data_IF_014910419154
#
_entry.id   IF_014910419154
#
_cell.length_a   1.000
_cell.length_b   1.000
_cell.length_c   1.000
_cell.angle_alpha   90.00
_cell.angle_beta   90.00
_cell.angle_gamma   90.00
#
_symmetry.space_group_name_H-M   'P 1'
#
loop_
_entity.id
_entity.type
_entity.pdbx_description
1 polymer ?
#
# COMPACT_ATOMS: atom_id res chain seq x y z
N UNK A 1 -3.95 14.79 11.94
CA UNK A 1 -4.73 14.95 10.80
C UNK A 1 -6.36 14.65 11.24
N UNK A 2 -7.07 15.28 10.56
CA UNK A 2 -8.67 14.34 10.31
C UNK A 2 -8.86 14.24 9.40
N UNK A 3 -10.23 13.54 8.93
CA UNK A 3 -10.93 13.06 7.88
C UNK A 3 -9.86 12.20 6.83
N UNK A 4 -9.12 11.22 8.15
CA UNK A 4 -8.61 10.11 6.86
C UNK A 4 -9.45 9.50 6.56
N UNK A 5 -8.68 8.53 5.56
CA UNK A 5 -9.32 7.37 5.21
C UNK A 5 -10.02 6.27 5.28
N UNK A 6 -9.61 5.64 6.67
CA UNK A 6 -9.99 5.13 7.69
C UNK A 6 -11.20 5.48 8.56
N UNK A 7 -11.22 6.57 8.58
CA UNK A 7 -11.92 7.72 9.63
C UNK A 7 -13.36 7.49 8.92
N UNK A 8 -13.04 7.40 7.72
CA UNK A 8 -14.71 7.94 6.55
C UNK A 8 -14.93 6.45 6.44
N UNK A 9 -14.02 5.20 6.21
CA UNK A 9 -14.56 3.82 6.25
C UNK A 9 -15.12 3.27 7.53
N UNK A 10 -14.44 3.50 8.95
CA UNK A 10 -15.43 3.33 9.66
C UNK A 10 -16.49 3.57 10.15
N UNK A 11 -16.95 4.99 9.73
CA UNK A 11 -18.14 5.25 9.69
C UNK A 11 -18.90 5.01 8.90
N UNK A 12 -18.58 3.86 7.51
CA UNK A 12 -19.29 3.53 6.46
C UNK A 12 -19.71 1.76 7.05
N UNK A 13 -18.74 1.58 8.39
CA UNK A 13 -18.94 0.10 8.28
C UNK A 13 -18.18 -0.83 8.30
N UNK A 14 -17.13 -0.18 6.68
CA UNK A 14 -16.06 -1.08 5.86
C UNK A 14 -15.01 -1.61 6.93
N UNK A 15 -14.79 -3.19 6.77
CA UNK A 15 -13.84 -3.96 7.58
C UNK A 15 -12.63 -3.47 6.95
N UNK A 16 -11.45 -3.01 7.62
CA UNK A 16 -10.54 -2.93 7.03
C UNK A 16 -9.34 -4.02 7.46
N UNK A 17 -8.43 -4.38 6.97
CA UNK A 17 -6.97 -4.99 6.87
C UNK A 17 -5.98 -4.29 6.91
N UNK A 18 -4.78 -3.93 7.47
CA UNK A 18 -3.90 -3.16 7.04
C UNK A 18 -2.34 -4.28 7.50
N UNK A 19 -1.45 -4.15 6.94
CA UNK A 19 -0.46 -5.01 6.97
C UNK A 19 0.70 -4.68 6.37
N UNK A 20 2.11 -4.81 7.12
CA UNK A 20 3.30 -4.39 6.78
C UNK A 20 4.51 -5.21 7.32
N UNK A 21 5.44 -5.22 7.23
CA UNK A 21 6.89 -5.34 7.91
C UNK A 21 6.65 -3.95 8.87
N UNK A 22 8.14 -4.35 10.22
CA UNK A 22 8.13 -3.58 11.38
C UNK A 22 8.33 -2.38 10.41
N UNK A 23 9.40 -2.28 9.58
CA UNK A 23 10.14 -0.72 9.15
C UNK A 23 8.95 -0.07 8.35
N UNK A 24 7.81 -0.18 7.47
CA UNK A 24 6.55 0.21 7.48
C UNK A 24 5.44 0.18 8.05
N UNK A 25 4.84 -0.50 9.07
CA UNK A 25 4.20 -1.12 10.02
C UNK A 25 3.26 0.27 10.19
N UNK A 26 4.09 1.72 10.73
CA UNK A 26 3.63 2.76 10.83
C UNK A 26 3.05 3.91 10.26
N UNK A 27 3.29 3.01 9.07
CA UNK A 27 3.05 3.86 7.42
C UNK A 27 1.56 3.60 7.06
N UNK A 28 1.56 1.59 7.42
CA UNK A 28 -0.15 1.73 7.12
C UNK A 28 -1.11 1.89 8.19
N UNK A 29 -0.36 2.33 9.18
CA UNK A 29 -1.42 2.25 11.04
C UNK A 29 -1.55 3.69 11.23
N UNK A 30 -0.44 4.03 11.75
CA UNK A 30 0.25 5.47 12.52
C UNK A 30 -0.32 6.43 12.12
N UNK A 31 0.69 6.75 10.78
CA UNK A 31 1.08 7.62 9.58
C UNK A 31 0.04 7.75 9.05
N UNK A 32 -1.10 6.48 8.24
CA UNK A 32 -1.98 6.59 7.71
C UNK A 32 -3.19 7.08 8.40
N UNK A 33 -3.75 6.68 9.79
CA UNK A 33 -4.55 7.33 10.68
C UNK A 33 -4.37 8.92 11.22
N UNK A 34 -3.65 9.89 10.51
CA UNK A 34 -2.99 11.18 10.95
C UNK A 34 -2.23 11.28 11.81
N UNK A 35 -1.64 9.93 11.88
CA UNK A 35 -0.29 10.96 13.63
C UNK A 35 -1.55 9.77 15.02
N UNK A 36 -2.40 8.84 14.27
CA UNK A 36 -3.29 8.31 15.03
C UNK A 36 -2.87 7.44 15.62
N UNK A 37 -2.27 6.60 16.91
CA UNK A 37 -2.12 5.39 17.91
C UNK A 37 -3.11 4.82 17.61
N UNK A 38 -4.38 4.98 18.50
CA UNK A 38 -5.48 4.10 18.69
C UNK A 38 -6.36 3.92 17.47
N UNK A 39 -6.99 2.46 17.13
CA UNK A 39 -8.02 2.66 15.66
C UNK A 39 -8.82 3.34 16.15
N UNK A 40 -10.06 3.66 14.81
CA UNK A 40 -11.17 4.22 15.25
C UNK A 40 -12.35 3.34 15.56
N UNK A 41 -12.00 2.20 15.06
CA UNK A 41 -13.12 1.65 15.70
C UNK A 41 -12.41 -0.23 15.71
N UNK A 42 -12.24 -0.66 16.58
CA UNK A 42 -11.62 -2.02 17.30
C UNK A 42 -12.06 -3.18 16.35
N UNK A 43 -13.51 -3.07 16.32
CA UNK A 43 -14.43 -4.03 15.20
C UNK A 43 -13.89 -4.44 13.75
N UNK A 44 -13.86 -3.07 13.35
CA UNK A 44 -14.10 -3.05 11.94
C UNK A 44 -12.23 -2.80 11.49
N UNK A 45 -11.37 -2.70 12.13
CA UNK A 45 -9.67 -2.45 11.68
C UNK A 45 -8.87 -3.80 12.30
N UNK A 46 -8.31 -4.64 11.85
CA UNK A 46 -7.90 -5.69 11.73
C UNK A 46 -6.01 -4.87 11.23
N UNK A 47 -5.16 -5.23 12.64
CA UNK A 47 -3.36 -4.55 11.79
C UNK A 47 -2.78 -5.59 12.12
N UNK A 48 -2.20 -6.30 11.60
CA UNK A 48 -0.87 -6.91 11.39
C UNK A 48 0.42 -6.65 11.19
N UNK A 49 1.68 -7.05 12.00
CA UNK A 49 2.80 -6.66 11.47
C UNK A 49 3.34 -7.88 11.82
N UNK A 50 4.46 -8.19 10.71
CA UNK A 50 5.34 -8.77 9.84
C UNK A 50 6.73 -8.92 10.63
N UNK A 51 7.09 -9.17 11.73
CA UNK A 51 8.60 -8.59 12.15
C UNK A 51 9.81 -8.65 11.00
N UNK A 52 10.27 -7.08 11.21
CA UNK A 52 11.84 -7.53 10.06
C UNK A 52 12.79 -8.03 10.75
N UNK A 53 13.65 -8.34 9.49
CA UNK A 53 14.89 -9.10 10.21
C UNK A 53 15.76 -8.24 10.30
N UNK A 54 17.02 -8.23 11.66
CA UNK A 54 17.43 -7.55 12.07
C UNK A 54 19.36 -7.60 11.45
N UNK A 55 18.83 -7.16 10.09
CA UNK A 55 20.23 -7.21 8.98
C UNK A 55 20.02 -6.12 8.51
N UNK A 56 21.55 -5.54 8.11
CA UNK A 56 21.66 -4.65 6.89
C UNK A 56 20.45 -5.20 5.96
N UNK A 57 19.80 -3.89 4.98
CA UNK A 57 18.52 -4.39 3.84
C UNK A 57 19.10 -4.88 3.01
N UNK A 58 20.60 -3.99 2.53
CA UNK A 58 21.57 -4.74 1.02
C UNK A 58 21.99 -5.82 1.22
N UNK A 59 21.62 -7.03 2.50
CA UNK A 59 22.06 -8.66 2.62
C UNK A 59 20.97 -9.04 2.15
N UNK A 60 19.88 -8.79 3.08
CA UNK A 60 18.53 -9.37 2.17
C UNK A 60 17.53 -8.71 1.71
N UNK A 61 17.63 -8.16 0.52
CA UNK A 61 16.85 -7.33 -0.53
C UNK A 61 15.43 -7.63 -0.44
N UNK A 62 15.11 -8.83 -0.53
CA UNK A 62 13.51 -9.33 -0.44
C UNK A 62 12.67 -8.78 0.92
N UNK A 63 13.78 -9.02 1.76
CA UNK A 63 12.98 -8.08 3.39
C UNK A 63 12.34 -9.61 3.72
N UNK A 64 10.78 -8.86 4.18
CA UNK A 64 9.49 -9.81 4.25
C UNK A 64 8.59 -9.67 3.34
N UNK A 65 8.72 -9.76 1.95
CA UNK A 65 8.00 -9.39 1.16
C UNK A 65 6.72 -10.81 0.80
N UNK A 66 7.63 -12.17 1.16
CA UNK A 66 7.32 -12.91 1.27
C UNK A 66 5.79 -13.66 2.03
N UNK A 67 6.25 -13.21 3.35
CA UNK A 67 5.73 -13.62 4.30
C UNK A 67 4.33 -12.53 4.99
N UNK A 68 4.65 -11.11 4.44
CA UNK A 68 3.64 -9.93 4.23
C UNK A 68 2.46 -10.54 2.61
N UNK A 69 2.85 -10.74 1.70
CA UNK A 69 2.12 -11.87 1.06
C UNK A 69 1.34 -13.22 1.24
N UNK A 70 1.82 -14.15 1.81
CA UNK A 70 1.04 -15.01 2.46
C UNK A 70 0.20 -14.46 3.16
N UNK A 71 0.12 -13.90 4.36
CA UNK A 71 -1.09 -13.46 4.66
C UNK A 71 -1.71 -12.44 4.05
N UNK A 72 -1.64 -11.27 3.19
CA UNK A 72 -2.13 -10.68 2.30
C UNK A 72 -3.18 -11.25 1.56
N UNK A 73 -2.78 -12.15 0.90
CA UNK A 73 -3.19 -13.53 0.16
C UNK A 73 -4.75 -14.23 1.23
N UNK A 74 -4.15 -14.60 2.12
CA UNK A 74 -5.05 -15.33 2.97
C UNK A 74 -5.62 -14.43 3.45
N UNK A 75 -5.75 -13.19 3.97
CA UNK A 75 -6.96 -11.88 4.51
C UNK A 75 -7.45 -11.43 2.93
N UNK A 76 -7.28 -11.58 1.69
CA UNK A 76 -8.03 -11.38 0.43
C UNK A 76 -8.98 -12.76 0.07
N UNK A 77 -8.44 -13.86 0.17
CA UNK A 77 -9.38 -14.84 0.01
C UNK A 77 -10.13 -15.05 1.20
N UNK A 78 -10.32 -14.91 2.62
CA UNK A 78 -11.08 -14.68 3.44
C UNK A 78 -12.13 -14.30 3.40
N UNK A 79 -12.72 -13.21 2.60
CA UNK A 79 -13.74 -12.55 2.61
C UNK A 79 -14.40 -11.77 3.44
N UNK A 80 -13.71 -11.56 4.56
CA UNK A 80 -13.86 -10.99 5.83
C UNK A 80 -13.38 -9.51 6.35
N UNK A 81 -13.14 -8.83 4.68
CA UNK A 81 -12.48 -7.48 4.66
C UNK A 81 -12.96 -6.61 3.45
N UNK A 82 -13.30 -5.67 3.47
CA UNK A 82 -14.27 -4.82 2.20
C UNK A 82 -12.87 -4.33 1.89
N UNK A 83 -11.82 -3.50 2.75
CA UNK A 83 -10.50 -2.61 2.14
C UNK A 83 -8.90 -3.34 2.90
N UNK A 84 -8.41 -3.46 1.87
CA UNK A 84 -7.32 -4.26 2.75
C UNK A 84 -6.07 -3.23 1.83
N UNK A 85 -5.30 -3.07 2.75
CA UNK A 85 -3.95 -1.97 2.18
C UNK A 85 -2.92 -2.68 2.96
N UNK A 86 -1.77 -2.94 2.16
CA UNK A 86 -0.24 -2.83 2.67
C UNK A 86 0.74 -2.32 2.03
N UNK A 87 2.10 -2.26 2.35
CA UNK A 87 3.01 -1.28 1.83
C UNK A 87 4.28 -2.54 1.68
N UNK A 88 4.95 -2.82 0.84
CA UNK A 88 6.55 -2.80 0.50
C UNK A 88 7.18 -2.27 0.65
N UNK A 89 8.32 -2.65 1.83
CA UNK A 89 9.01 -1.31 2.04
C UNK A 89 10.66 -1.45 1.05
N UNK A 90 10.72 -2.69 0.49
CA UNK A 90 11.79 -2.92 -0.24
C UNK A 90 12.62 -1.87 -1.38
N UNK A 91 11.54 -1.41 -1.93
CA UNK A 91 12.12 -0.02 -2.95
C UNK A 91 12.56 0.84 -2.36
N UNK A 92 11.76 1.34 -1.25
CA UNK A 92 12.33 2.38 -0.15
C UNK A 92 13.47 2.13 0.71
N UNK A 93 13.28 1.10 1.48
CA UNK A 93 14.68 0.61 2.42
C UNK A 93 15.56 0.11 1.58
N UNK A 94 15.82 -0.38 0.87
CA UNK A 94 17.28 -1.29 -0.14
C UNK A 94 17.44 0.44 -1.06
N UNK A 95 16.77 0.84 -1.42
CA UNK A 95 16.93 2.12 -2.13
C UNK A 95 17.92 2.93 -1.27
N UNK A 96 17.56 3.29 0.06
CA UNK A 96 18.25 4.27 0.69
C UNK A 96 19.78 3.53 1.15
N UNK A 97 19.97 1.72 0.84
CA UNK A 97 21.72 1.78 0.81
C UNK A 97 22.58 2.30 -0.12
N UNK A 98 21.76 2.29 -1.24
CA UNK A 98 22.48 2.89 -2.26
C UNK A 98 23.50 1.81 -3.30
N UNK A 99 22.82 0.57 -3.02
CA UNK A 99 23.23 -0.97 -3.50
C UNK A 99 22.20 -1.26 -4.62
N UNK A 100 22.77 -0.85 -6.13
CA UNK A 100 21.86 -0.96 -7.15
C UNK A 100 21.66 -2.54 -7.53
N UNK A 101 22.26 -3.81 -7.48
CA UNK A 101 22.14 -4.97 -7.00
C UNK A 101 20.86 -5.47 -6.06
N UNK A 102 21.66 -4.97 -4.83
CA UNK A 102 20.40 -5.00 -3.64
C UNK A 102 19.08 -4.42 -4.33
N UNK A 103 19.00 -3.13 -4.67
CA UNK A 103 17.64 -2.60 -4.96
C UNK A 103 16.80 -3.55 -6.34
N UNK A 104 17.70 -3.70 -7.38
CA UNK A 104 16.96 -4.72 -8.71
C UNK A 104 16.53 -5.51 -7.53
N UNK A 105 16.92 -6.35 -6.81
CA UNK A 105 16.50 -7.46 -6.26
C UNK A 105 15.45 -7.21 -4.98
N UNK A 106 15.27 -6.36 -4.59
CA UNK A 106 14.38 -5.46 -3.71
C UNK A 106 12.75 -5.54 -4.78
N UNK A 107 13.31 -4.78 -5.90
CA UNK A 107 11.88 -4.28 -6.20
C UNK A 107 11.57 -5.95 -7.29
N UNK A 108 12.14 -6.34 -7.88
CA UNK A 108 12.51 -8.19 -8.36
C UNK A 108 11.51 -8.96 -7.28
N UNK A 109 11.61 -8.98 -6.26
CA UNK A 109 10.84 -9.58 -5.46
C UNK A 109 9.77 -9.01 -5.09
N UNK A 110 9.50 -7.56 -4.90
CA UNK A 110 8.00 -7.21 -4.96
C UNK A 110 7.12 -7.77 -5.84
N UNK A 111 7.98 -7.24 -7.26
CA UNK A 111 7.35 -7.74 -8.54
C UNK A 111 6.74 -9.34 -8.44
N UNK A 112 7.26 -10.29 -8.14
CA UNK A 112 6.88 -11.72 -7.91
C UNK A 112 5.76 -11.51 -6.76
N UNK A 113 5.56 -10.96 -6.01
CA UNK A 113 4.70 -11.06 -4.58
C UNK A 113 3.66 -10.70 -5.03
N UNK A 114 3.32 -9.65 -6.38
CA UNK A 114 2.19 -8.83 -6.66
C UNK A 114 1.83 -9.77 -7.48
N UNK A 115 2.50 -10.70 -8.52
CA UNK A 115 1.76 -11.49 -9.41
C UNK A 115 0.75 -12.53 -8.62
N UNK A 116 1.02 -12.75 -7.04
CA UNK A 116 0.42 -13.76 -6.17
C UNK A 116 -0.90 -13.30 -6.03
N UNK A 117 -0.74 -11.90 -5.54
CA UNK A 117 -1.90 -10.85 -5.42
C UNK A 117 -2.66 -10.80 -6.14
N UNK A 118 -2.32 -10.57 -7.25
CA UNK A 118 -3.24 -10.26 -8.18
C UNK A 118 -4.20 -12.10 -8.94
N UNK A 119 -3.30 -12.76 -8.23
CA UNK A 119 -3.86 -14.46 -8.27
C UNK A 119 -5.10 -14.34 -7.52
N UNK A 120 -5.43 -13.64 -6.10
CA UNK A 120 -5.84 -14.25 -4.96
C UNK A 120 -6.83 -12.82 -5.36
N UNK A 121 -6.28 -11.45 -5.76
CA UNK A 121 -7.55 -10.66 -6.29
C UNK A 121 -8.55 -11.05 -7.28
N UNK A 122 -7.38 -11.86 -8.18
CA UNK A 122 -8.75 -12.51 -9.10
C UNK A 122 -9.86 -13.14 -8.97
N UNK A 123 -9.27 -14.67 -7.68
CA UNK A 123 -10.55 -15.43 -7.21
C UNK A 123 -11.54 -15.00 -6.37
N UNK A 124 -11.25 -13.76 -6.05
CA UNK A 124 -12.56 -13.20 -5.26
C UNK A 124 -12.90 -12.07 -5.93
N UNK A 125 -12.88 -11.70 -7.68
CA UNK A 125 -13.58 -11.08 -8.44
C UNK A 125 -13.19 -9.11 -7.48
N UNK A 126 -12.11 -9.24 -6.95
CA UNK A 126 -11.59 -7.91 -6.16
C UNK A 126 -10.84 -6.66 -6.82
N UNK A 127 -10.89 -5.51 -6.83
CA UNK A 127 -9.98 -4.20 -6.89
C UNK A 127 -8.79 -3.92 -6.69
N UNK A 128 -7.42 -4.00 -7.63
CA UNK A 128 -6.37 -3.98 -7.13
C UNK A 128 -5.37 -2.49 -7.79
N UNK A 129 -5.32 -1.71 -6.52
CA UNK A 129 -4.35 -0.16 -6.70
C UNK A 129 -3.28 -0.47 -6.34
N UNK A 130 -2.19 -0.20 -7.39
CA UNK A 130 -0.85 -0.21 -7.20
C UNK A 130 -0.48 1.02 -7.05
N UNK A 131 0.19 1.68 -6.35
CA UNK A 131 1.03 3.21 -6.00
C UNK A 131 2.25 3.09 -5.30
N UNK A 132 2.96 4.02 -5.40
CA UNK A 132 4.12 4.28 -4.60
C UNK A 132 3.62 5.36 -3.48
N UNK A 133 4.09 5.84 -2.15
CA UNK A 133 4.10 6.83 -1.91
C UNK A 133 5.02 8.61 -2.02
N UNK A 134 6.46 8.04 -2.14
CA UNK A 134 7.31 8.55 -3.63
C UNK A 134 8.09 7.83 -4.31
N UNK A 135 9.16 8.41 -4.51
CA UNK A 135 10.35 7.57 -5.50
C UNK A 135 11.79 7.82 -4.52
N UNK A 136 12.53 6.71 -4.96
CA UNK A 136 13.56 6.29 -4.20
C UNK A 136 14.18 5.91 -5.11
N UNK A 137 14.06 4.48 -5.47
CA UNK A 137 14.56 2.99 -6.13
C UNK A 137 14.61 3.73 -7.74
N UNK A 138 14.42 4.73 -8.25
CA UNK A 138 14.90 5.17 -9.62
C UNK A 138 15.47 5.89 -9.35
N UNK A 139 16.86 6.38 -8.82
CA UNK A 139 18.06 6.75 -8.88
C UNK A 139 19.24 6.22 -7.39
N UNK A 140 19.71 5.43 -7.93
CA UNK A 140 21.02 5.09 -7.49
C UNK A 140 22.01 5.69 -6.81
N UNK A 141 22.04 6.77 -7.75
CA UNK A 141 23.49 8.04 -7.29
C UNK A 141 22.72 8.63 -6.16
N UNK A 142 21.17 8.49 -5.40
CA UNK A 142 21.16 9.19 -3.92
C UNK A 142 20.63 8.11 -2.97
N UNK A 143 20.42 8.32 -1.87
CA UNK A 143 20.26 7.45 -0.56
C UNK A 143 19.07 7.87 -0.38
N UNK A 144 18.36 9.13 -0.76
CA UNK A 144 17.29 9.55 -0.09
C UNK A 144 16.07 9.64 -1.42
N UNK A 145 15.01 10.18 -0.79
CA UNK A 145 13.47 10.24 -2.00
C UNK A 145 14.13 10.97 -2.89
N UNK A 146 13.45 11.00 -3.87
CA UNK A 146 13.08 11.40 -5.12
C UNK A 146 11.66 11.87 -5.49
N UNK A 147 12.05 13.66 -6.37
CA UNK A 147 10.54 13.65 -6.52
C UNK A 147 10.11 13.04 -8.26
N UNK A 148 10.58 11.87 -8.51
CA UNK A 148 9.75 11.22 -9.72
C UNK A 148 8.70 10.97 -9.37
N UNK A 149 7.75 10.61 -10.68
CA UNK A 149 6.59 10.78 -10.40
C UNK A 149 6.48 8.77 -9.86
N UNK A 150 5.14 8.64 -9.52
CA UNK A 150 4.88 7.21 -8.84
C UNK A 150 3.94 6.49 -9.77
N UNK A 151 3.80 5.69 -10.01
CA UNK A 151 3.06 5.03 -10.77
C UNK A 151 1.27 4.68 -10.48
N UNK A 152 0.30 4.77 -10.60
CA UNK A 152 -0.86 4.73 -10.17
C UNK A 152 -1.69 3.48 -11.21
N UNK A 153 -2.01 2.32 -10.75
CA UNK A 153 -2.65 1.14 -11.81
C UNK A 153 -3.73 0.69 -11.38
N UNK A 154 -4.83 0.63 -11.74
CA UNK A 154 -6.21 -0.27 -11.13
C UNK A 154 -6.16 -1.27 -12.09
N UNK A 155 -6.31 -2.33 -11.37
CA UNK A 155 -6.20 -3.61 -12.28
C UNK A 155 -7.92 -4.28 -11.59
N UNK A 156 -8.52 -5.08 -12.87
CA UNK A 156 -9.35 -5.50 -12.42
C UNK A 156 -10.73 -4.65 -12.15
N UNK A 157 -10.69 -3.42 -13.15
CA UNK A 157 -12.53 -2.83 -12.95
C UNK A 157 -12.04 -1.65 -14.47
N UNK A 158 -13.59 -1.75 -14.34
CA UNK A 158 -13.18 -0.93 -16.02
C UNK A 158 -13.92 0.43 -15.42
N UNK A 159 -12.78 1.38 -15.47
CA UNK A 159 -12.78 2.36 -15.46
C UNK A 159 -12.06 3.10 -16.80
N UNK A 160 -12.29 4.77 -16.75
CA UNK A 160 -11.03 5.48 -17.29
C UNK A 160 -10.36 6.12 -15.91
N UNK A 161 -9.11 6.30 -16.26
CA UNK A 161 -8.30 7.18 -15.24
C UNK A 161 -8.23 8.82 -15.81
N UNK A 162 -8.89 10.05 -14.69
CA UNK A 162 -8.20 10.97 -15.36
C UNK A 162 -7.31 11.68 -15.65
N UNK A 163 -7.07 12.18 -16.23
CA UNK A 163 -5.62 12.67 -16.62
C UNK A 163 -5.41 14.34 -16.45
N UNK A 164 -4.94 14.96 -15.68
CA UNK A 164 -4.51 16.60 -14.92
C UNK A 164 -3.16 16.75 -14.14
N UNK A 165 -3.01 18.03 -14.74
CA UNK A 165 -1.87 18.72 -13.65
C UNK A 165 -1.83 18.59 -12.48
N UNK A 166 -2.97 18.89 -11.84
CA UNK A 166 -3.54 18.87 -10.17
C UNK A 166 -3.95 17.69 -9.34
N UNK A 167 -4.03 16.21 -10.14
CA UNK A 167 -4.27 15.23 -9.45
C UNK A 167 -2.68 14.29 -9.36
N UNK A 168 -2.74 13.71 -7.78
CA UNK A 168 -1.47 12.94 -7.15
C UNK A 168 -2.95 12.15 -6.65
N UNK A 169 -1.53 11.80 -5.32
CA UNK A 169 -1.44 11.23 -4.28
C UNK A 169 -2.34 11.26 -3.74
N UNK A 170 -2.32 12.34 -3.64
CA UNK A 170 -4.11 12.85 -2.23
C UNK A 170 -5.68 12.86 -2.99
N UNK A 171 -5.58 12.28 -4.19
CA UNK A 171 -6.70 11.60 -5.21
C UNK A 171 -6.91 10.33 -4.57
N UNK A 172 -5.83 9.66 -4.08
CA UNK A 172 -6.01 7.95 -3.89
C UNK A 172 -6.96 7.89 -3.18
N UNK A 173 -7.42 8.79 -2.21
CA UNK A 173 -8.14 8.10 -0.86
C UNK A 173 -9.85 8.31 -1.30
N UNK A 174 -10.11 9.34 -2.02
CA UNK A 174 -11.48 9.86 -2.89
C UNK A 174 -11.64 8.85 -4.06
N UNK A 175 -10.80 8.44 -4.54
CA UNK A 175 -10.80 7.01 -5.39
C UNK A 175 -10.96 5.66 -4.73
N UNK A 176 -10.61 5.43 -3.93
CA UNK A 176 -11.20 4.75 -2.90
C UNK A 176 -12.33 4.34 -2.41
N UNK A 177 -12.86 5.38 -1.81
CA UNK A 177 -14.19 5.34 -1.57
C UNK A 177 -15.15 5.61 -3.11
N UNK A 178 -14.73 6.05 -4.16
CA UNK A 178 -15.58 5.73 -5.46
C UNK A 178 -15.86 4.31 -5.85
N UNK A 179 -14.54 3.62 -5.76
CA UNK A 179 -14.70 1.98 -5.84
C UNK A 179 -15.58 1.65 -4.86
N UNK A 180 -15.80 2.07 -3.43
CA UNK A 180 -16.40 1.14 -2.11
C UNK A 180 -17.76 2.00 -2.57
N UNK A 181 -18.38 2.68 -3.48
CA UNK A 181 -19.79 3.59 -3.13
C UNK A 181 -19.88 4.43 -2.19
N UNK A 182 -18.73 5.10 -1.93
CA UNK A 182 -19.13 5.78 -0.85
C UNK A 182 -18.46 7.32 -1.65
N UNK A 183 -19.42 8.24 -1.09
CA UNK A 183 -19.22 9.85 -1.24
C UNK A 183 -17.67 10.10 -0.69
N UNK A 184 -16.95 10.31 -1.76
CA UNK A 184 -15.51 11.25 -1.08
C UNK A 184 -15.48 12.35 -0.82
N UNK A 185 -15.01 12.68 0.36
CA UNK A 185 -14.60 13.78 0.62
C UNK A 185 -13.61 14.61 0.35
N UNK A 186 -13.79 16.15 0.09
CA UNK A 186 -13.32 17.16 -0.74
C UNK A 186 -12.16 16.88 -1.88
N UNK A 187 -12.07 15.86 -2.23
CA UNK A 187 -10.98 15.72 -3.75
C UNK A 187 -11.63 15.27 -4.74
N UNK A 188 -11.01 15.12 -5.89
CA UNK A 188 -11.77 14.17 -7.13
C UNK A 188 -11.14 12.92 -6.92
N UNK A 189 -11.86 12.36 -7.17
CA UNK A 189 -11.38 10.82 -7.54
C UNK A 189 -10.92 10.99 -8.98
N UNK A 190 -9.60 9.93 -9.21
CA UNK A 190 -9.07 9.63 -10.21
C UNK A 190 -9.93 8.40 -11.35
N UNK A 191 -10.98 8.32 -11.17
CA UNK A 191 -11.95 7.74 -11.64
C UNK A 191 -13.49 8.43 -11.94
#
# INVERSE_FOLDING_TARGET
IKYTLTEELCKHGIREYAISETQKYGHVTYFWNGNRSEKFDESLETYVEIPSDVVPFEQRPWMKAAEITDKLCEAIESGNYDFIRTNYPNGDMVGHTGSLPATIIGVESVDLELARVIESVNKVNGILLVTADHGNADDESKTSHTLAPVPFIVYNAECELKEGEDLGLSNVAATVCDFLGLEPNEHLSLI
#
